data_IF_329985431503
#
_entry.id   IF_329985431503
#
_cell.length_a   1.000
_cell.length_b   1.000
_cell.length_c   1.000
_cell.angle_alpha   90.00
_cell.angle_beta   90.00
_cell.angle_gamma   90.00
#
_symmetry.space_group_name_H-M   'P 1'
#
loop_
_entity.id
_entity.type
_entity.pdbx_description
1 polymer ?
#
# COMPACT_ATOMS: atom_id res chain seq x y z
N UNK A 1 -3.98 -18.37 -5.89
CA UNK A 1 -2.17 -19.63 -5.35
C UNK A 1 -1.96 -20.64 -6.67
N UNK A 2 -1.20 -19.73 -7.83
CA UNK A 2 -0.67 -20.90 -8.48
C UNK A 2 0.31 -21.38 -8.31
N UNK A 3 0.93 -22.72 -8.57
CA UNK A 3 1.89 -23.19 -8.55
C UNK A 3 3.41 -22.70 -8.13
N UNK A 4 3.89 -22.13 -7.40
CA UNK A 4 5.49 -21.57 -7.39
C UNK A 4 6.55 -21.95 -8.53
N UNK A 5 6.28 -23.10 -9.03
CA UNK A 5 6.78 -24.14 -10.13
C UNK A 5 5.87 -23.91 -11.58
N UNK A 6 5.70 -23.14 -11.69
CA UNK A 6 4.35 -22.54 -12.52
C UNK A 6 5.04 -20.82 -13.44
N UNK A 7 4.85 -20.69 -14.46
CA UNK A 7 4.99 -19.80 -15.62
C UNK A 7 6.53 -19.37 -15.84
N UNK A 8 6.26 -18.14 -16.31
CA UNK A 8 7.80 -17.62 -17.00
C UNK A 8 8.45 -17.09 -15.42
N UNK A 9 8.38 -16.93 -14.42
CA UNK A 9 8.74 -16.13 -13.25
C UNK A 9 8.89 -17.01 -12.23
N UNK A 10 8.90 -18.45 -12.26
CA UNK A 10 9.16 -19.35 -11.19
C UNK A 10 9.95 -19.39 -10.41
N UNK A 11 9.88 -19.49 -9.67
CA UNK A 11 10.90 -19.72 -7.95
C UNK A 11 11.34 -21.16 -8.17
N UNK A 12 10.67 -21.65 -7.96
CA UNK A 12 10.73 -23.13 -7.61
C UNK A 12 11.31 -24.15 -9.14
N UNK A 13 11.63 -25.44 -9.01
CA UNK A 13 11.77 -26.47 -9.82
C UNK A 13 11.30 -27.53 -9.43
N UNK A 14 10.41 -28.38 -9.50
CA UNK A 14 9.37 -29.10 -9.60
C UNK A 14 9.28 -30.41 -10.05
N UNK A 15 9.44 -31.72 -9.68
CA UNK A 15 9.69 -32.98 -10.49
C UNK A 15 8.35 -33.22 -10.88
N UNK A 16 6.70 -32.29 -10.23
CA UNK A 16 5.73 -32.84 -10.22
C UNK A 16 5.22 -32.30 -11.71
N UNK A 17 5.67 -30.87 -12.11
CA UNK A 17 5.31 -30.49 -13.23
C UNK A 17 6.63 -30.35 -14.45
N UNK A 18 6.35 -30.88 -15.37
CA UNK A 18 6.62 -31.33 -16.32
C UNK A 18 6.73 -30.46 -17.56
N UNK A 19 6.14 -29.31 -17.74
CA UNK A 19 5.72 -27.92 -18.23
C UNK A 19 6.13 -26.86 -17.97
N UNK A 20 7.79 -26.61 -16.72
CA UNK A 20 8.32 -25.93 -16.63
C UNK A 20 8.51 -24.74 -17.64
N UNK A 21 8.18 -23.74 -17.56
CA UNK A 21 9.01 -22.42 -18.53
C UNK A 21 9.74 -22.59 -18.44
N UNK A 22 11.28 -21.86 -19.35
CA UNK A 22 12.51 -21.13 -18.90
C UNK A 22 12.37 -20.35 -18.26
N UNK A 23 13.65 -19.84 -17.45
CA UNK A 23 13.49 -18.85 -16.73
C UNK A 23 13.98 -18.04 -17.78
N UNK A 24 13.96 -16.62 -17.52
CA UNK A 24 14.20 -15.46 -18.21
C UNK A 24 16.13 -15.26 -17.38
N UNK A 25 16.67 -14.69 -18.40
CA UNK A 25 17.98 -13.84 -17.99
C UNK A 25 18.86 -14.92 -16.85
N UNK A 26 19.15 -16.24 -17.09
CA UNK A 26 20.01 -17.20 -16.59
C UNK A 26 19.89 -17.75 -15.02
N UNK A 27 18.33 -17.25 -14.83
CA UNK A 27 18.59 -17.21 -13.37
C UNK A 27 17.75 -18.87 -12.97
N UNK A 28 18.16 -19.62 -12.16
CA UNK A 28 18.35 -20.67 -11.64
C UNK A 28 17.42 -20.91 -10.59
N UNK A 29 16.11 -21.76 -10.51
CA UNK A 29 15.38 -22.28 -9.99
C UNK A 29 15.98 -23.24 -8.44
N UNK A 30 15.05 -22.74 -7.28
CA UNK A 30 15.93 -23.74 -6.63
C UNK A 30 14.73 -25.04 -6.33
N UNK A 31 15.56 -26.02 -6.54
CA UNK A 31 14.80 -27.28 -6.58
C UNK A 31 14.23 -27.74 -5.23
N UNK A 32 13.08 -28.01 -5.33
CA UNK A 32 12.38 -28.95 -4.09
C UNK A 32 12.78 -30.38 -3.85
N UNK A 33 13.35 -30.45 -2.71
CA UNK A 33 13.91 -31.60 -1.82
C UNK A 33 13.13 -32.46 -1.47
N UNK A 34 12.12 -32.21 -1.00
CA UNK A 34 11.02 -33.43 -0.63
C UNK A 34 9.85 -32.96 -1.37
N UNK A 35 9.49 -33.51 -2.38
CA UNK A 35 8.27 -33.47 -3.41
C UNK A 35 7.23 -34.32 -3.21
N UNK A 36 5.76 -33.77 -2.67
CA UNK A 36 5.17 -35.06 -2.57
C UNK A 36 5.05 -36.08 -3.57
N UNK A 37 4.50 -37.17 -3.22
CA UNK A 37 4.63 -38.58 -4.22
C UNK A 37 3.44 -37.91 -5.23
N UNK A 38 2.51 -37.60 -5.14
CA UNK A 38 1.30 -37.35 -6.14
C UNK A 38 1.05 -36.09 -6.12
N UNK A 39 0.77 -35.18 -7.36
CA UNK A 39 0.56 -33.71 -7.83
C UNK A 39 -0.90 -33.51 -6.51
N UNK A 40 -1.29 -32.97 -5.62
CA UNK A 40 -1.48 -32.06 -4.72
C UNK A 40 -2.76 -31.28 -5.96
N UNK A 41 -3.72 -30.62 -5.05
CA UNK A 41 -4.56 -29.22 -5.14
C UNK A 41 -4.00 -28.20 -6.11
N UNK A 42 -3.06 -28.00 -5.78
CA UNK A 42 -1.90 -26.98 -5.91
C UNK A 42 -1.32 -26.48 -7.27
N UNK A 43 -0.91 -28.37 -7.76
CA UNK A 43 -0.24 -28.80 -9.80
C UNK A 43 -1.55 -29.14 -10.12
N UNK A 44 -2.66 -29.76 -9.93
CA UNK A 44 -4.10 -29.16 -10.66
C UNK A 44 -4.58 -28.25 -11.00
N UNK A 45 -4.99 -26.84 -9.57
CA UNK A 45 -5.38 -26.31 -9.66
C UNK A 45 -5.22 -25.33 -10.51
N UNK A 46 -5.68 -25.32 -11.69
CA UNK A 46 -5.73 -24.49 -13.23
C UNK A 46 -6.86 -23.07 -12.91
N UNK A 47 -7.50 -22.98 -12.10
CA UNK A 47 -8.33 -21.79 -11.47
C UNK A 47 -8.05 -21.52 -10.29
N UNK A 48 -8.36 -19.98 -9.23
CA UNK A 48 -7.58 -19.90 -8.08
C UNK A 48 -8.34 -20.57 -7.05
N UNK A 49 -7.66 -20.21 -6.30
CA UNK A 49 -7.75 -21.07 -5.01
C UNK A 49 -9.41 -20.47 -4.62
N UNK A 50 -9.79 -20.70 -3.77
CA UNK A 50 -11.74 -20.47 -3.08
C UNK A 50 -10.77 -20.72 -1.72
N UNK A 51 -11.13 -19.48 -1.01
CA UNK A 51 -11.12 -19.23 0.17
C UNK A 51 -12.58 -19.38 0.89
N UNK A 52 -13.04 -20.64 1.67
CA UNK A 52 -14.20 -20.45 2.50
C UNK A 52 -14.44 -19.10 3.39
N UNK A 53 -15.92 -19.23 3.35
CA UNK A 53 -15.33 -17.43 4.67
C UNK A 53 -15.44 -17.99 5.96
N UNK A 54 -15.10 -19.30 6.46
CA UNK A 54 -15.10 -19.94 7.90
C UNK A 54 -13.10 -20.27 7.72
N UNK A 55 -12.48 -19.82 6.34
CA UNK A 55 -10.93 -19.62 6.45
C UNK A 55 -10.42 -18.50 6.99
N UNK A 56 -11.36 -17.33 7.46
CA UNK A 56 -10.73 -16.57 7.68
C UNK A 56 -9.85 -16.39 8.83
N UNK A 57 -9.57 -16.99 9.74
CA UNK A 57 -9.12 -17.34 11.34
C UNK A 57 -8.81 -15.66 11.38
N UNK A 58 -7.44 -15.67 11.90
CA UNK A 58 -6.84 -14.51 12.75
C UNK A 58 -6.89 -12.34 11.61
N UNK A 59 -7.10 -13.08 10.04
CA UNK A 59 -7.26 -12.53 9.11
C UNK A 59 -8.26 -11.97 8.47
N UNK A 60 -9.04 -12.33 9.07
CA UNK A 60 -10.53 -12.43 8.44
C UNK A 60 -10.88 -10.93 8.27
N UNK A 61 -11.41 -10.46 7.54
CA UNK A 61 -12.19 -9.27 6.53
C UNK A 61 -13.60 -8.92 6.78
N UNK A 62 -14.40 -8.91 8.02
CA UNK A 62 -15.94 -8.58 7.92
C UNK A 62 -16.56 -8.37 6.76
N UNK A 63 -16.20 -7.33 5.96
CA UNK A 63 -16.44 -6.80 4.56
C UNK A 63 -15.83 -7.49 3.59
N UNK A 64 -16.38 -7.80 2.42
CA UNK A 64 -15.56 -7.95 1.14
C UNK A 64 -14.72 -6.84 0.73
N UNK A 65 -13.34 -6.94 0.55
CA UNK A 65 -12.54 -6.09 -0.18
C UNK A 65 -13.17 -5.43 -1.35
N UNK A 66 -12.94 -3.83 -1.17
CA UNK A 66 -13.96 -2.87 -2.41
C UNK A 66 -15.41 -3.06 -2.32
N UNK A 67 -16.17 -3.96 -1.12
CA UNK A 67 -17.66 -3.29 -1.29
C UNK A 67 -17.77 -1.82 -1.00
N UNK A 68 -19.01 -1.54 -0.99
CA UNK A 68 -19.32 0.33 -0.84
C UNK A 68 -19.51 0.02 1.15
N UNK A 69 -19.89 -0.77 1.92
CA UNK A 69 -19.50 -1.01 3.55
C UNK A 69 -18.07 -1.12 3.46
N UNK A 70 -16.86 -2.03 2.44
CA UNK A 70 -15.52 -2.29 3.61
C UNK A 70 -15.50 -0.49 2.98
N UNK A 71 -15.30 -0.08 1.73
CA UNK A 71 -15.00 1.10 1.32
C UNK A 71 -15.32 2.43 2.77
N UNK A 72 -16.57 2.25 2.96
CA UNK A 72 -16.88 3.44 3.90
C UNK A 72 -16.34 3.32 5.24
N UNK A 73 -16.20 2.15 6.04
CA UNK A 73 -15.57 1.64 7.66
C UNK A 73 -13.58 1.71 7.00
N UNK A 74 -13.14 1.15 6.08
CA UNK A 74 -11.35 1.56 5.76
C UNK A 74 -10.93 3.06 5.50
N UNK A 75 -12.01 3.57 4.35
CA UNK A 75 -11.89 4.91 3.86
C UNK A 75 -11.27 5.75 5.54
N UNK A 76 -12.45 5.61 6.32
CA UNK A 76 -12.30 6.00 7.93
C UNK A 76 -11.31 6.14 8.32
N UNK A 77 -11.04 4.83 8.60
CA UNK A 77 -10.23 4.44 9.93
C UNK A 77 -8.43 4.69 8.68
N UNK A 78 -8.24 4.55 7.57
CA UNK A 78 -7.23 4.97 6.91
C UNK A 78 -7.32 6.30 6.95
N UNK A 79 -7.94 7.25 6.44
CA UNK A 79 -7.45 8.70 6.65
C UNK A 79 -7.26 9.23 8.36
N UNK A 80 -7.75 8.59 9.11
CA UNK A 80 -7.53 8.61 10.65
C UNK A 80 -6.00 8.35 11.03
N UNK A 81 -5.58 7.13 10.22
CA UNK A 81 -4.01 7.18 11.12
C UNK A 81 -3.30 7.41 9.76
N UNK A 82 -3.26 8.34 8.82
CA UNK A 82 -2.84 8.82 7.98
C UNK A 82 -2.98 10.27 8.34
N UNK A 83 -3.83 10.73 9.13
CA UNK A 83 -3.82 12.34 9.21
C UNK A 83 -2.75 12.34 10.73
N UNK A 84 -2.39 11.44 11.52
CA UNK A 84 -1.82 11.08 12.66
C UNK A 84 -0.60 10.87 12.35
N UNK A 85 -0.23 9.85 11.40
CA UNK A 85 1.37 9.79 10.44
C UNK A 85 1.98 11.16 10.05
N UNK A 86 0.79 11.34 9.61
CA UNK A 86 0.98 13.18 8.97
C UNK A 86 1.48 14.11 9.83
N UNK A 87 0.79 14.30 10.95
CA UNK A 87 0.82 15.03 11.93
C UNK A 87 2.49 14.64 12.93
N UNK A 88 2.16 13.28 13.05
CA UNK A 88 3.99 12.43 13.52
C UNK A 88 5.06 12.82 12.92
N UNK A 89 4.58 13.00 11.25
CA UNK A 89 6.33 12.51 10.21
C UNK A 89 6.76 14.00 9.82
N UNK A 90 5.31 15.24 9.91
CA UNK A 90 5.89 16.10 8.76
C UNK A 90 5.34 17.34 9.08
N UNK A 91 4.58 17.47 10.47
CA UNK A 91 4.38 18.44 10.79
C UNK A 91 5.05 18.58 11.83
N UNK A 92 4.74 19.37 13.26
CA UNK A 92 5.93 20.26 13.97
C UNK A 92 6.77 19.29 14.56
N UNK A 93 6.21 18.11 15.03
CA UNK A 93 7.56 17.22 15.11
C UNK A 93 8.49 16.58 14.28
N UNK A 94 8.38 16.68 12.96
CA UNK A 94 9.67 16.12 12.02
C UNK A 94 10.23 15.02 12.25
N UNK A 95 9.66 14.11 12.63
CA UNK A 95 9.92 12.84 12.90
C UNK A 95 10.70 12.04 11.45
N UNK A 96 10.19 12.29 10.34
CA UNK A 96 10.57 11.91 8.66
C UNK A 96 11.56 12.54 8.69
N UNK A 97 12.39 13.63 9.25
CA UNK A 97 13.66 14.49 8.97
C UNK A 97 14.63 13.80 10.30
N UNK A 98 15.31 13.64 9.86
CA UNK A 98 16.92 12.97 10.46
C UNK A 98 17.60 14.50 10.72
N UNK A 99 17.61 14.95 10.18
CA UNK A 99 18.42 16.41 10.48
C UNK A 99 18.04 17.24 11.56
N UNK A 100 16.82 17.23 11.87
CA UNK A 100 16.48 17.83 13.07
C UNK A 100 16.81 17.51 14.23
N UNK A 101 17.05 16.13 14.39
CA UNK A 101 17.26 15.59 15.39
C UNK A 101 18.82 15.43 16.08
N UNK A 102 18.84 16.73 17.23
CA UNK A 102 20.11 16.95 18.04
C UNK A 102 20.67 15.84 18.99
N UNK A 103 20.32 14.85 18.92
CA UNK A 103 20.24 13.26 19.63
C UNK A 103 20.78 12.19 18.72
N UNK A 104 21.78 11.42 18.60
CA UNK A 104 21.80 10.28 17.54
C UNK A 104 22.11 8.73 18.69
N UNK A 105 21.75 7.78 18.26
CA UNK A 105 21.73 6.65 19.04
C UNK A 105 20.59 6.06 19.06
N UNK A 106 20.48 4.66 19.18
CA UNK A 106 19.27 4.06 19.24
C UNK A 106 18.65 4.31 20.10
N UNK A 107 18.97 4.36 21.70
CA UNK A 107 18.36 4.98 22.81
C UNK A 107 17.48 6.45 22.82
N UNK A 108 18.56 6.87 21.98
CA UNK A 108 18.00 8.63 21.72
C UNK A 108 17.07 8.91 21.05
N UNK A 109 17.05 8.07 19.82
CA UNK A 109 16.38 8.26 18.76
C UNK A 109 14.43 7.76 19.47
N UNK A 110 14.89 6.84 20.04
CA UNK A 110 13.32 5.55 21.04
C UNK A 110 12.92 7.02 21.71
N UNK A 111 14.10 7.21 22.31
CA UNK A 111 13.12 9.00 23.35
C UNK A 111 12.55 10.03 22.84
N UNK A 112 13.00 10.34 21.40
CA UNK A 112 12.31 11.46 20.50
C UNK A 112 11.63 10.87 20.03
N UNK A 113 11.01 9.76 19.27
CA UNK A 113 9.93 9.09 18.57
C UNK A 113 8.78 9.43 19.92
N UNK A 114 9.13 8.92 21.24
CA UNK A 114 8.33 8.79 22.19
C UNK A 114 7.84 10.03 22.79
N UNK A 115 8.37 11.31 22.98
CA UNK A 115 8.41 12.07 23.09
C UNK A 115 7.36 12.92 21.98
N UNK A 116 7.73 12.93 20.52
CA UNK A 116 7.02 12.98 19.54
C UNK A 116 5.37 12.18 19.29
N UNK A 117 5.52 11.18 19.91
CA UNK A 117 3.73 10.79 20.00
C UNK A 117 2.97 11.28 20.84
N UNK A 118 3.62 11.89 22.18
CA UNK A 118 2.72 12.41 23.36
C UNK A 118 2.40 13.28 22.64
N UNK A 119 3.69 14.06 22.58
CA UNK A 119 3.74 16.03 21.99
C UNK A 119 2.16 16.09 20.84
N UNK A 120 2.62 15.01 19.81
CA UNK A 120 1.09 14.83 18.91
C UNK A 120 -0.20 14.41 19.31
N UNK A 121 0.00 13.73 20.53
CA UNK A 121 -1.28 13.19 21.35
C UNK A 121 -2.05 14.49 22.00
N UNK A 122 -0.98 15.13 22.83
CA UNK A 122 -1.32 16.32 23.96
C UNK A 122 -1.81 17.46 22.36
N UNK A 123 -1.51 17.79 21.60
CA UNK A 123 -1.57 18.94 20.50
C UNK A 123 -3.03 18.18 19.73
N UNK A 124 -3.60 16.84 19.61
CA UNK A 124 -4.90 17.03 18.88
C UNK A 124 -5.57 17.11 20.02
N UNK A 125 -5.60 16.49 21.50
CA UNK A 125 -6.91 16.95 22.76
C UNK A 125 -6.56 18.19 22.58
N UNK A 126 -5.70 19.12 22.21
CA UNK A 126 -6.24 20.54 22.67
C UNK A 126 -6.92 21.37 21.66
N UNK A 127 -6.69 20.39 20.41
CA UNK A 127 -7.07 21.28 19.20
C UNK A 127 -8.80 21.01 18.91
N UNK A 128 -8.72 19.92 19.76
CA UNK A 128 -10.08 18.97 19.76
C UNK A 128 -10.73 19.88 20.40
N UNK A 129 -10.63 19.82 21.78
CA UNK A 129 -11.07 20.58 23.36
C UNK A 129 -11.21 22.29 22.76
N UNK A 130 -10.49 23.12 22.02
CA UNK A 130 -10.58 24.88 20.95
C UNK A 130 -11.77 24.39 20.32
N UNK A 131 -11.90 23.43 19.75
CA UNK A 131 -12.99 23.14 18.33
C UNK A 131 -14.49 22.35 18.91
N UNK A 132 -14.25 21.76 20.04
CA UNK A 132 -15.56 21.12 20.35
C UNK A 132 -15.88 21.40 21.96
N UNK A 133 -15.09 21.92 22.71
CA UNK A 133 -15.51 22.71 24.53
C UNK A 133 -16.69 23.33 24.74
N UNK A 134 -17.10 23.95 23.48
CA UNK A 134 -18.25 25.11 24.29
C UNK A 134 -20.08 24.69 23.65
N UNK A 135 -19.48 23.39 24.28
CA UNK A 135 -20.79 22.35 24.53
C UNK A 135 -21.22 21.75 23.43
N UNK A 136 -21.20 22.30 21.77
CA UNK A 136 -21.14 21.67 20.73
C UNK A 136 -20.74 19.99 20.56
N UNK A 137 -22.10 19.21 20.86
CA UNK A 137 -21.73 17.88 20.40
C UNK A 137 -20.63 17.61 19.12
N UNK A 138 -19.41 16.77 19.50
CA UNK A 138 -19.05 16.45 19.07
C UNK A 138 -19.63 15.67 17.27
N UNK A 139 -19.45 16.39 16.17
CA UNK A 139 -19.52 15.99 14.95
C UNK A 139 -20.18 14.45 14.88
N UNK A 140 -21.30 13.82 14.53
CA UNK A 140 -21.24 12.36 14.35
C UNK A 140 -20.11 12.13 13.45
N UNK A 141 -19.70 10.69 13.45
CA UNK A 141 -18.38 10.51 12.47
C UNK A 141 -18.30 10.79 10.92
N UNK A 142 -19.56 10.49 10.61
CA UNK A 142 -19.75 10.57 9.13
C UNK A 142 -20.43 12.13 8.85
N UNK A 143 -20.81 13.10 9.76
CA UNK A 143 -20.53 14.33 9.46
C UNK A 143 -19.80 15.18 8.77
N UNK A 144 -18.21 14.86 8.84
CA UNK A 144 -17.46 15.44 7.91
C UNK A 144 -16.94 15.90 7.14
N UNK A 145 -17.27 17.22 6.92
CA UNK A 145 -17.18 17.96 5.93
C UNK A 145 -16.87 16.93 4.54
N UNK A 146 -18.17 16.76 3.80
CA UNK A 146 -18.21 16.25 2.13
C UNK A 146 -16.62 16.86 1.43
N UNK A 147 -15.69 16.15 1.86
CA UNK A 147 -13.97 16.88 1.38
C UNK A 147 -14.89 17.92 -0.16
N UNK A 148 -14.69 19.18 0.14
CA UNK A 148 -14.89 20.64 -0.80
C UNK A 148 -14.34 19.34 -1.74
N UNK A 149 -15.10 19.53 -3.06
CA UNK A 149 -14.41 18.96 -3.73
C UNK A 149 -13.32 19.96 -4.05
N UNK A 150 -12.09 20.19 -3.77
CA UNK A 150 -11.26 21.21 -4.60
C UNK A 150 -11.52 20.74 -6.01
N UNK A 151 -11.91 21.42 -6.89
CA UNK A 151 -12.17 21.83 -8.35
C UNK A 151 -10.82 21.00 -8.60
N UNK A 152 -10.83 20.14 -9.11
CA UNK A 152 -9.58 19.15 -9.82
C UNK A 152 -9.32 20.38 -10.46
N UNK A 153 -8.01 21.10 -10.36
CA UNK A 153 -7.61 22.28 -10.89
C UNK A 153 -7.27 21.71 -12.19
N UNK A 154 -7.82 22.10 -13.47
CA UNK A 154 -7.32 21.63 -14.80
C UNK A 154 -5.66 22.26 -14.82
N UNK A 155 -5.34 21.77 -14.33
CA UNK A 155 -3.89 21.32 -14.81
C UNK A 155 -4.04 20.95 -15.98
N UNK A 156 -3.89 22.26 -16.51
CA UNK A 156 -3.67 21.43 -18.30
C UNK A 156 -3.05 20.06 -18.69
N UNK A 157 -3.70 19.02 -18.74
CA UNK A 157 -2.93 17.64 -19.45
C UNK A 157 -1.96 18.54 -20.32
N UNK A 158 -0.62 18.41 -20.33
CA UNK A 158 0.71 18.56 -21.22
C UNK A 158 0.03 17.98 -22.38
N UNK A 159 -0.22 19.24 -23.71
CA UNK A 159 -0.28 18.53 -24.70
C UNK A 159 0.75 17.45 -25.23
N UNK A 160 -0.38 16.37 -25.34
CA UNK A 160 1.19 15.30 -25.65
C UNK A 160 1.01 16.02 -27.24
N UNK A 161 2.54 16.55 -27.32
CA UNK A 161 3.41 16.80 -28.38
C UNK A 161 3.67 15.61 -28.38
N UNK A 162 3.62 15.22 -30.17
CA UNK A 162 4.05 13.90 -30.54
C UNK A 162 5.73 14.12 -30.44
N UNK A 163 6.12 12.74 -30.60
CA UNK A 163 7.75 13.29 -30.68
C UNK A 163 8.17 14.07 -31.12
N UNK A 164 9.17 14.55 -30.62
CA UNK A 164 9.59 16.20 -31.87
C UNK A 164 10.38 15.38 -33.14
N UNK A 165 10.65 15.87 -33.93
CA UNK A 165 10.63 15.83 -35.42
C UNK A 165 12.51 15.39 -35.03
N UNK A 166 13.21 15.87 -34.13
CA UNK A 166 14.64 15.30 -34.03
C UNK A 166 14.85 13.99 -33.42
N UNK A 167 14.03 13.78 -32.74
CA UNK A 167 13.91 12.05 -32.23
C UNK A 167 13.26 11.45 -33.20
N UNK A 168 12.34 11.78 -33.87
CA UNK A 168 12.15 10.98 -34.95
C UNK A 168 12.60 10.59 -36.08
N UNK A 169 13.67 11.93 -36.08
CA UNK A 169 14.85 11.48 -37.08
C UNK A 169 16.04 10.99 -36.64
N UNK A 170 16.10 10.46 -35.28
CA UNK A 170 16.67 9.26 -34.95
C UNK A 170 16.09 8.47 -34.95
N UNK A 171 15.10 8.19 -34.98
CA UNK A 171 14.71 6.74 -35.12
C UNK A 171 14.22 6.05 -36.56
N UNK A 172 14.41 6.94 -37.29
CA UNK A 172 14.42 6.85 -38.91
C UNK A 172 12.42 6.87 -39.42
N UNK A 173 11.97 6.88 -38.60
CA UNK A 173 10.31 7.59 -38.53
C UNK A 173 10.14 8.55 -39.70
N UNK A 174 9.67 8.26 -40.57
CA UNK A 174 8.94 9.59 -41.64
C UNK A 174 8.49 10.53 -41.02
N UNK A 175 8.69 11.76 -41.17
CA UNK A 175 7.92 12.99 -40.79
C UNK A 175 6.88 13.63 -41.83
N UNK A 176 5.84 13.12 -41.73
CA UNK A 176 4.77 13.46 -42.09
C UNK A 176 4.18 14.38 -41.13
#
# INVERSE_FOLDING_TARGET
>A
MRCPASGPSRTLECPLKPAQKPLKNGAVALPVLHPPKAPGPCCTNSTSVQFHVNDGGKYEQHHRYNSPEWQRIHSYGRQVIESFNYSLKHADNGLADSTSRRKRGEAGQTFLVLLGVIATNAARILDWEQQYFDGTPAPDALSRHARSTRPVSARPRPSRKGMSASRKAQLGLSVA
#
